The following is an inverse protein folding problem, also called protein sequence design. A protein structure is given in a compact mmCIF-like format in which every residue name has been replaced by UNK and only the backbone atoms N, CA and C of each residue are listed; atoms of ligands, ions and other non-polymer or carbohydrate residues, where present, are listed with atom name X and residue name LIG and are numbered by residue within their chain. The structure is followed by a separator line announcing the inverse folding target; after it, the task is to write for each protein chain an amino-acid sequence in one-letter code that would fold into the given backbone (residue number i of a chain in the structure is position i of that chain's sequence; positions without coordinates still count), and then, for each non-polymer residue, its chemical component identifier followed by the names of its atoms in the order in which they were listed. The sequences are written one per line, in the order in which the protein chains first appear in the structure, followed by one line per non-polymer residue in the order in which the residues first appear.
data_IF_543553653461
#
_entry.id   IF_543553653461
#
_cell.length_a   1.000
_cell.length_b   1.000
_cell.length_c   1.000
_cell.angle_alpha   90.00
_cell.angle_beta   90.00
_cell.angle_gamma   90.00
#
_symmetry.space_group_name_H-M   'P 1'
#
loop_
_entity.id
_entity.type
_entity.pdbx_description
1 polymer ?
#
# COMPACT_ATOMS: atom_id res chain seq x y z
N UNK A 1 8.21 14.26 3.79
CA UNK A 1 7.14 14.01 3.05
C UNK A 1 5.58 13.81 3.93
N UNK A 2 5.38 13.55 4.62
CA UNK A 2 4.07 13.63 5.88
C UNK A 2 4.46 15.40 5.80
N UNK A 3 5.67 16.05 6.32
CA UNK A 3 5.17 17.33 6.73
C UNK A 3 5.42 18.55 5.58
N UNK A 4 6.15 17.93 4.58
CA UNK A 4 5.67 18.57 3.36
C UNK A 4 4.03 18.66 2.84
N UNK A 5 3.33 17.25 3.45
CA UNK A 5 1.68 17.37 2.92
C UNK A 5 1.17 18.43 3.65
N UNK A 6 1.10 18.24 5.18
CA UNK A 6 1.11 19.34 5.87
C UNK A 6 1.19 20.77 5.47
N UNK A 7 2.17 21.30 4.80
CA UNK A 7 2.30 22.76 4.53
C UNK A 7 1.41 22.70 3.35
N UNK A 8 1.29 21.87 2.39
CA UNK A 8 0.68 21.96 1.62
C UNK A 8 -0.99 22.37 1.58
N UNK A 9 -1.32 21.25 2.51
CA UNK A 9 -2.70 20.86 3.20
C UNK A 9 -2.68 21.12 4.75
N UNK A 10 -3.02 22.95 5.13
CA UNK A 10 -2.94 23.15 6.58
C UNK A 10 -4.04 22.43 7.77
N UNK A 11 -5.70 22.04 6.65
CA UNK A 11 -5.97 20.60 7.67
C UNK A 11 -5.97 19.17 7.24
N UNK A 12 -4.90 19.27 6.97
CA UNK A 12 -4.55 17.60 6.76
C UNK A 12 -4.68 16.87 8.71
N UNK A 13 -5.75 16.06 8.40
CA UNK A 13 -5.08 14.66 9.57
C UNK A 13 -4.57 13.52 8.62
N UNK A 14 -3.30 12.86 10.14
CA UNK A 14 -2.47 11.91 9.91
C UNK A 14 -3.38 10.96 10.64
N UNK A 15 -3.78 9.88 10.17
CA UNK A 15 -3.83 8.64 10.90
C UNK A 15 -2.84 7.57 10.53
N UNK A 16 -2.09 6.84 11.15
CA UNK A 16 -0.99 6.14 11.09
C UNK A 16 -1.34 4.61 11.39
N UNK A 17 -1.47 3.79 10.56
CA UNK A 17 -1.29 1.99 10.67
C UNK A 17 -0.27 1.81 10.55
N UNK A 18 0.67 1.20 11.45
CA UNK A 18 1.87 0.62 11.73
C UNK A 18 1.54 -0.93 11.82
N UNK A 19 1.92 -1.22 11.18
CA UNK A 19 2.01 -2.97 9.78
C UNK A 19 2.81 -3.44 10.98
N UNK A 20 3.95 -3.53 11.64
CA UNK A 20 4.66 -3.70 12.31
C UNK A 20 4.44 -4.39 13.93
N UNK A 21 3.61 -3.44 14.36
CA UNK A 21 2.63 -3.60 15.79
C UNK A 21 1.54 -3.87 15.78
N UNK A 22 1.08 -3.62 14.82
CA UNK A 22 -0.54 -4.36 14.75
C UNK A 22 -0.93 -4.77 13.59
N UNK A 23 -0.08 -5.88 13.14
CA UNK A 23 -0.04 -6.32 11.81
C UNK A 23 -1.72 -6.72 12.00
N UNK A 24 -2.62 -7.32 10.57
CA UNK A 24 -4.01 -7.48 10.47
C UNK A 24 -3.64 -9.55 10.60
N UNK A 25 -4.41 -9.39 10.85
CA UNK A 25 -4.78 -11.38 10.57
C UNK A 25 -4.10 -11.59 8.98
N UNK A 26 -3.57 -12.89 8.86
CA UNK A 26 -3.80 -13.37 7.13
C UNK A 26 -4.91 -13.91 7.15
N UNK A 27 -5.35 -14.21 5.76
CA UNK A 27 -6.91 -14.75 5.32
C UNK A 27 -6.67 -16.19 5.99
N UNK A 28 -7.64 -16.32 6.11
CA UNK A 28 -7.63 -17.87 6.86
C UNK A 28 -9.37 -18.32 6.24
N UNK A 29 -9.79 -19.65 5.45
CA UNK A 29 -10.79 -19.82 5.02
C UNK A 29 -11.74 -19.67 5.68
N UNK A 30 -12.27 -18.79 7.00
CA UNK A 30 -13.28 -18.36 7.62
C UNK A 30 -13.67 -16.53 6.92
N UNK A 31 -12.51 -15.71 6.98
CA UNK A 31 -12.40 -14.94 6.07
C UNK A 31 -12.67 -14.88 4.69
N UNK A 32 -11.99 -15.93 4.21
CA UNK A 32 -12.11 -15.96 2.31
C UNK A 32 -14.03 -16.38 2.37
N UNK A 33 -14.58 -17.52 3.16
CA UNK A 33 -15.91 -17.89 3.25
C UNK A 33 -16.73 -16.40 3.12
N UNK A 34 -16.13 -15.50 4.05
CA UNK A 34 -17.27 -14.43 4.27
C UNK A 34 -17.02 -13.61 3.19
N UNK A 35 -15.75 -13.16 2.71
CA UNK A 35 -15.84 -12.51 1.53
C UNK A 35 -16.55 -12.79 -0.05
N UNK A 36 -16.47 -14.50 0.07
CA UNK A 36 -17.66 -14.88 -0.87
C UNK A 36 -18.95 -14.73 -0.76
N UNK A 37 -19.57 -14.47 0.36
CA UNK A 37 -20.93 -14.24 1.07
C UNK A 37 -21.39 -13.39 0.89
N UNK A 38 -22.64 -13.09 0.09
CA UNK A 38 -23.43 -11.88 0.55
C UNK A 38 -23.29 -11.45 1.38
N UNK A 39 -23.61 -9.76 1.86
CA UNK A 39 -23.43 -9.48 3.21
C UNK A 39 -24.53 -10.03 3.74
N UNK A 40 -25.84 -10.00 3.32
CA UNK A 40 -27.07 -10.07 3.98
C UNK A 40 -27.27 -11.57 4.24
N UNK A 41 -26.28 -12.44 4.37
CA UNK A 41 -26.18 -13.80 4.78
C UNK A 41 -25.28 -14.24 5.48
N UNK A 42 -24.65 -13.36 5.78
CA UNK A 42 -23.30 -13.19 6.61
C UNK A 42 -24.26 -13.96 7.94
N UNK A 43 -23.32 -14.88 8.78
CA UNK A 43 -23.35 -15.53 9.88
C UNK A 43 -22.54 -14.22 11.06
N UNK A 44 -22.77 -14.79 12.32
CA UNK A 44 -22.01 -13.82 13.51
C UNK A 44 -21.04 -13.68 13.36
N UNK A 45 -20.58 -15.43 13.26
CA UNK A 45 -19.26 -15.66 13.23
C UNK A 45 -18.09 -15.13 11.94
N UNK A 46 -18.94 -15.32 11.17
CA UNK A 46 -18.25 -14.32 9.56
C UNK A 46 -18.23 -13.15 9.51
N UNK A 47 -19.35 -12.15 10.12
CA UNK A 47 -18.73 -11.07 10.83
C UNK A 47 -18.04 -10.75 11.84
N UNK A 48 -18.29 -11.34 12.47
CA UNK A 48 -17.02 -10.97 13.35
C UNK A 48 -14.99 -11.49 13.00
N UNK A 49 -15.59 -12.56 11.65
CA UNK A 49 -13.83 -12.75 11.46
C UNK A 49 -13.35 -11.45 10.09
N UNK A 50 -14.31 -10.77 10.08
CA UNK A 50 -14.14 -9.70 8.92
C UNK A 50 -14.11 -8.30 9.86
N UNK A 51 -14.22 -8.13 10.46
CA UNK A 51 -14.03 -6.90 11.06
C UNK A 51 -12.82 -6.26 10.87
N UNK A 52 -11.42 -6.75 11.44
CA UNK A 52 -10.74 -6.14 10.92
C UNK A 52 -10.10 -5.63 9.84
N UNK A 53 -11.30 -6.47 7.96
CA UNK A 53 -10.75 -6.20 7.27
C UNK A 53 -11.82 -4.72 6.78
N UNK A 54 -12.75 -5.33 7.46
CA UNK A 54 -13.42 -3.67 7.50
C UNK A 54 -13.28 -2.42 7.77
N UNK A 55 -12.70 -2.45 9.01
CA UNK A 55 -11.73 -1.70 9.44
C UNK A 55 -10.50 -0.71 8.62
N UNK A 56 -9.90 -1.81 8.13
CA UNK A 56 -8.89 -1.36 6.88
C UNK A 56 -9.26 -0.98 5.99
N UNK A 57 -10.64 -1.77 5.04
CA UNK A 57 -11.58 -0.78 4.09
C UNK A 57 -11.56 0.45 4.14
N UNK A 58 -12.70 0.64 5.39
CA UNK A 58 -13.33 1.72 5.52
C UNK A 58 -11.95 3.04 5.63
N UNK A 59 -10.71 2.74 6.58
CA UNK A 59 -9.55 3.81 6.78
C UNK A 59 -9.22 4.14 5.15
N UNK A 60 -8.87 3.08 3.81
CA UNK A 60 -8.69 3.33 2.82
C UNK A 60 -9.87 4.07 1.96
N UNK A 61 -11.24 4.17 2.44
CA UNK A 61 -11.76 4.84 1.42
C UNK A 61 -12.36 5.68 2.27
N UNK A 62 -11.54 6.27 3.68
CA UNK A 62 -11.91 7.94 4.42
C UNK A 62 -10.56 8.52 3.85
N UNK A 63 -9.42 8.11 3.25
CA UNK A 63 -8.19 8.56 3.13
C UNK A 63 -8.42 9.35 1.57
N UNK A 64 -7.74 10.14 1.44
CA UNK A 64 -7.72 11.13 0.14
C UNK A 64 -6.45 10.70 -0.41
N UNK A 65 -5.23 10.73 0.85
CA UNK A 65 -4.29 11.03 0.32
C UNK A 65 -3.22 9.73 1.03
N UNK A 66 -2.87 8.62 0.48
CA UNK A 66 -2.11 6.97 1.52
C UNK A 66 -0.42 7.37 0.72
N UNK A 67 0.41 6.88 2.14
CA UNK A 67 1.40 6.71 2.21
C UNK A 67 1.79 5.50 2.70
N UNK A 68 2.23 4.28 1.65
CA UNK A 68 2.87 3.22 2.27
C UNK A 68 4.39 2.98 2.28
N UNK A 69 4.74 3.04 3.69
CA UNK A 69 6.25 2.90 3.92
C UNK A 69 6.54 1.04 3.39
N UNK A 70 7.68 1.12 2.94
CA UNK A 70 8.20 -0.11 2.04
C UNK A 70 9.38 -0.52 2.60
N UNK A 71 9.45 -1.31 3.44
CA UNK A 71 10.66 -2.33 3.79
C UNK A 71 11.00 -2.91 2.59
N UNK A 72 12.18 -3.21 1.48
CA UNK A 72 12.20 -3.80 0.66
C UNK A 72 13.05 -5.17 0.98
N UNK A 73 12.07 -6.28 1.22
CA UNK A 73 13.01 -7.75 1.65
C UNK A 73 12.80 -8.46 0.71
N UNK A 74 13.61 -9.44 0.63
CA UNK A 74 13.65 -10.83 -0.23
C UNK A 74 13.20 -10.42 -1.83
N UNK A 75 13.69 -9.35 -2.32
CA UNK A 75 13.16 -8.96 -3.76
C UNK A 75 11.32 -8.24 -3.86
N UNK A 76 10.53 -8.05 -2.52
CA UNK A 76 9.38 -7.80 -2.47
C UNK A 76 8.93 -7.27 -1.29
N UNK A 77 7.82 -7.30 -0.98
CA UNK A 77 7.39 -6.43 0.34
C UNK A 77 7.04 -7.73 1.02
N UNK A 78 7.06 -7.00 2.57
CA UNK A 78 6.69 -7.56 3.48
C UNK A 78 5.74 -8.60 3.88
N UNK A 79 6.02 -9.46 4.44
CA UNK A 79 4.21 -10.65 4.40
C UNK A 79 3.48 -9.75 5.02
N UNK A 80 3.73 -8.91 6.25
CA UNK A 80 2.22 -8.04 6.82
C UNK A 80 1.58 -6.81 5.93
N UNK A 81 2.62 -6.62 5.02
CA UNK A 81 2.06 -5.81 4.28
C UNK A 81 0.84 -6.11 2.76
N UNK A 82 1.71 -7.35 2.42
CA UNK A 82 0.99 -8.24 1.66
C UNK A 82 -0.83 -8.78 2.54
N UNK A 83 -0.25 -8.92 4.02
CA UNK A 83 -1.66 -9.46 4.57
C UNK A 83 -2.69 -8.12 4.75
N UNK A 84 -2.07 -6.89 4.89
CA UNK A 84 -2.84 -5.40 4.20
C UNK A 84 -3.65 -5.56 2.73
N UNK A 85 -2.60 -6.04 2.10
CA UNK A 85 -3.19 -5.66 0.77
C UNK A 85 -4.44 -7.08 0.12
N UNK A 86 -4.45 -8.28 0.89
CA UNK A 86 -4.92 -8.86 0.79
C UNK A 86 -6.65 -8.74 1.78
N UNK A 87 -6.21 -8.03 3.41
CA UNK A 87 -7.56 -7.68 4.03
C UNK A 87 -8.49 -6.96 3.08
N UNK A 88 -7.91 -5.63 2.59
CA UNK A 88 -8.73 -4.25 1.57
C UNK A 88 -8.80 -5.13 0.26
N UNK A 89 -8.31 -6.04 -0.43
CA UNK A 89 -9.12 -6.50 -1.56
C UNK A 89 -9.90 -7.35 -1.92
N UNK A 90 -11.04 -6.75 -1.39
CA UNK A 90 -12.56 -7.42 -1.91
C UNK A 90 -13.20 -7.06 -2.62
N UNK A 91 -13.63 -7.76 -3.64
CA UNK A 91 -14.93 -8.27 -4.40
C UNK A 91 -16.30 -7.58 -4.00
N UNK A 92 -17.19 -6.72 -4.59
CA UNK A 92 -17.69 -5.96 -4.58
C UNK A 92 -17.68 -4.75 -3.28
N UNK A 93 -16.51 -4.69 -2.93
CA UNK A 93 -16.42 -3.54 -1.88
C UNK A 93 -15.48 -2.78 -2.74
N UNK A 94 -13.91 -3.21 -2.83
CA UNK A 94 -12.98 -2.34 -3.43
C UNK A 94 -12.68 -2.64 -4.80
N UNK A 95 -13.30 -3.53 -5.41
CA UNK A 95 -13.25 -3.74 -6.72
C UNK A 95 -14.74 -4.94 -7.39
N UNK A 96 -14.74 -4.41 -8.23
CA UNK A 96 -16.11 -5.01 -8.94
C UNK A 96 -15.70 -5.69 -10.28
N UNK A 97 -16.52 -7.16 -10.99
CA UNK A 97 -17.01 -7.77 -12.04
C UNK A 97 -18.17 -7.46 -12.79
N UNK A 98 -18.85 -6.47 -12.48
CA UNK A 98 -20.50 -6.68 -12.29
C UNK A 98 -20.37 -6.02 -14.21
N UNK A 99 -19.34 -5.53 -14.82
CA UNK A 99 -19.81 -5.62 -16.65
C UNK A 99 -18.74 -6.37 -16.88
N UNK A 100 -18.29 -7.62 -16.40
CA UNK A 100 -17.22 -8.30 -17.31
C UNK A 100 -16.13 -8.50 -17.15
N UNK A 101 -15.59 -6.78 -16.59
CA UNK A 101 -14.29 -6.36 -16.73
C UNK A 101 -13.99 -6.37 -14.92
N UNK A 102 -12.47 -6.09 -14.97
CA UNK A 102 -12.51 -6.06 -13.09
C UNK A 102 -12.60 -4.34 -13.70
N UNK A 103 -13.44 -4.01 -12.13
CA UNK A 103 -13.54 -2.08 -12.27
C UNK A 103 -12.82 -1.59 -11.12
N UNK A 104 -11.88 -1.35 -10.20
CA UNK A 104 -11.43 -0.64 -9.21
C UNK A 104 -13.04 0.37 -8.35
N UNK A 105 -12.76 0.35 -7.22
CA UNK A 105 -13.54 1.09 -6.35
C UNK A 105 -13.13 1.99 -5.50
N UNK A 106 -11.80 2.44 -5.59
CA UNK A 106 -11.44 2.86 -4.61
C UNK A 106 -10.37 4.43 -5.54
N UNK A 107 -11.68 4.75 -5.80
CA UNK A 107 -10.70 6.00 -6.42
C UNK A 107 -10.67 7.35 -6.32
N UNK A 108 -10.43 8.21 -6.71
CA UNK A 108 -10.04 10.03 -6.79
C UNK A 108 -8.53 10.10 -4.61
N UNK A 109 -7.09 8.68 -5.17
CA UNK A 109 -6.96 8.74 -4.46
C UNK A 109 -5.84 9.23 -4.46
N UNK A 110 -4.49 10.26 -4.16
CA UNK A 110 -3.02 10.12 -4.44
C UNK A 110 -2.34 8.57 -3.74
N UNK A 111 -1.43 8.05 -4.22
CA UNK A 111 -0.67 7.32 -3.53
C UNK A 111 0.90 7.53 -3.48
N UNK A 112 1.57 7.85 -2.16
CA UNK A 112 2.64 7.74 -2.22
C UNK A 112 3.41 6.45 -2.25
N UNK A 113 4.21 5.63 -2.83
CA UNK A 113 5.36 4.80 -2.17
C UNK A 113 6.74 5.14 -1.71
N UNK A 114 7.13 4.58 -0.46
CA UNK A 114 8.26 5.07 -0.16
C UNK A 114 8.71 3.92 0.43
N UNK A 115 9.95 3.73 -0.83
CA UNK A 115 10.40 2.14 -0.59
C UNK A 115 12.21 2.35 -0.08
N UNK A 116 12.83 1.72 0.94
CA UNK A 116 13.86 1.62 1.20
C UNK A 116 14.49 -0.14 0.79
N UNK A 117 15.46 0.32 0.77
CA UNK A 117 16.46 -0.90 -0.04
C UNK A 117 18.14 -0.94 0.35
N UNK A 118 18.44 -2.18 0.55
CA UNK A 118 19.80 -2.09 0.69
C UNK A 118 20.87 -2.32 -0.56
N UNK A 119 19.96 -2.55 -1.74
CA UNK A 119 20.76 -2.24 -3.43
C UNK A 119 19.65 -1.25 -3.85
N UNK A 120 20.77 -1.00 -5.48
CA UNK A 120 20.12 -0.21 -6.01
C UNK A 120 18.53 -0.91 -6.89
N UNK A 121 17.61 -0.71 -7.04
CA UNK A 121 16.53 -1.68 -7.79
C UNK A 121 15.70 -0.86 -8.85
N UNK A 122 15.77 0.39 -8.59
CA UNK A 122 15.42 1.97 -9.93
C UNK A 122 15.83 2.01 -11.18
N UNK A 123 17.17 0.91 -11.25
CA UNK A 123 18.12 1.24 -12.35
C UNK A 123 19.14 -0.18 -12.42
N UNK A 124 20.22 -0.48 -13.43
CA UNK A 124 20.77 -1.30 -13.29
C UNK A 124 20.37 -3.04 -13.77
N UNK A 125 21.48 -3.76 -13.12
CA UNK A 125 21.51 -5.08 -13.76
C UNK A 125 19.99 -5.62 -12.60
N UNK A 126 20.00 -4.85 -11.41
CA UNK A 126 18.80 -5.59 -10.21
C UNK A 126 17.52 -5.29 -10.43
N UNK A 127 17.58 -4.49 -11.93
CA UNK A 127 16.37 -3.85 -11.82
C UNK A 127 14.74 -4.54 -12.17
N UNK A 128 15.49 -6.02 -13.14
CA UNK A 128 13.98 -6.61 -13.17
C UNK A 128 14.15 -7.47 -11.89
N UNK A 129 14.43 -7.35 -10.74
CA UNK A 129 14.42 -7.63 -9.21
C UNK A 129 13.32 -6.78 -8.61
N UNK A 130 13.11 -6.16 -8.79
CA UNK A 130 12.24 -5.21 -8.18
C UNK A 130 10.64 -5.94 -8.27
N UNK A 131 10.68 -6.36 -7.50
CA UNK A 131 8.85 -6.82 -7.09
C UNK A 131 7.74 -6.85 -6.54
N UNK A 132 8.21 -5.20 -5.71
CA UNK A 132 7.43 -4.22 -4.70
C UNK A 132 6.80 -3.27 -5.18
N UNK A 133 7.56 -2.81 -6.41
CA UNK A 133 6.84 -1.10 -7.14
C UNK A 133 5.80 -1.56 -7.67
N UNK A 134 6.25 -2.84 -8.48
CA UNK A 134 5.54 -3.10 -10.05
C UNK A 134 4.28 -3.93 -9.47
N UNK A 135 4.69 -4.71 -7.89
CA UNK A 135 3.48 -5.45 -7.85
C UNK A 135 2.14 -4.31 -6.96
N UNK A 136 2.82 -3.34 -6.41
CA UNK A 136 2.18 -2.01 -5.43
C UNK A 136 1.38 -1.81 -6.49
N UNK A 137 1.94 -1.32 -7.53
CA UNK A 137 1.38 -0.28 -8.75
C UNK A 137 0.02 -1.52 -9.02
N UNK A 138 0.99 -2.56 -9.63
CA UNK A 138 -0.35 -3.50 -10.13
C UNK A 138 -1.56 -3.51 -9.17
N UNK A 139 -1.80 -4.24 -7.80
CA UNK A 139 -2.83 -4.00 -7.10
C UNK A 139 -3.65 -2.61 -6.94
N UNK A 140 -2.30 -1.97 -6.37
CA UNK A 140 -3.36 -0.34 -6.40
C UNK A 140 -4.06 0.13 -7.63
N UNK A 141 -3.61 -0.13 -8.79
CA UNK A 141 -4.28 0.27 -10.01
C UNK A 141 -5.48 -0.68 -10.03
N UNK A 142 -5.32 -2.08 -9.65
CA UNK A 142 -6.66 -3.07 -9.78
C UNK A 142 -7.67 -2.32 -8.60
N UNK A 143 -7.33 -1.81 -7.79
CA UNK A 143 -8.59 -1.16 -6.55
C UNK A 143 -8.61 -0.55 -7.19
N UNK A 144 -8.40 0.84 -8.09
CA UNK A 144 -8.51 1.66 -8.71
C UNK A 144 -7.58 3.20 -8.66
N UNK A 145 -6.65 2.88 -7.60
CA UNK A 145 -5.56 3.98 -7.45
C UNK A 145 -4.81 3.99 -8.13
N UNK A 146 -4.75 5.13 -9.39
CA UNK A 146 -4.06 5.07 -10.20
C UNK A 146 -3.04 6.16 -10.33
N UNK A 147 -3.01 7.21 -9.73
CA UNK A 147 -1.95 8.03 -9.30
C UNK A 147 -1.29 7.74 -7.80
N UNK A 148 0.22 7.37 -8.81
CA UNK A 148 0.87 6.54 -7.58
C UNK A 148 2.43 7.08 -8.24
N UNK A 149 2.86 7.79 -7.03
CA UNK A 149 4.77 8.11 -7.00
C UNK A 149 5.33 7.19 -6.33
N UNK A 150 6.45 6.61 -6.56
CA UNK A 150 7.24 6.14 -5.64
C UNK A 150 8.34 6.78 -5.18
N UNK A 151 8.97 7.21 -3.92
CA UNK A 151 10.64 7.53 -3.24
C UNK A 151 11.43 6.56 -3.08
N UNK A 152 12.10 6.69 -3.05
CA UNK A 152 13.14 5.11 -2.65
C UNK A 152 14.74 6.39 -2.34
N UNK A 153 14.83 5.11 -1.28
CA UNK A 153 16.06 5.26 -0.73
C UNK A 153 17.11 3.78 -0.65
N UNK A 154 17.45 4.02 -1.95
CA UNK A 154 17.94 2.51 -2.05
C UNK A 154 19.55 2.57 -2.28
N UNK A 155 20.27 1.48 -1.83
CA UNK A 155 21.92 1.40 -1.73
C UNK A 155 22.15 1.90 -0.36
N UNK A 156 21.85 1.49 0.73
CA UNK A 156 21.84 1.77 1.84
C UNK A 156 23.07 0.89 2.62
N UNK A 157 23.27 -0.14 1.36
CA UNK A 157 23.95 -1.26 2.23
C UNK A 157 25.30 -1.20 1.55
N UNK A 158 25.19 -0.68 0.24
CA UNK A 158 26.44 -0.24 -0.75
C UNK A 158 27.59 0.68 -0.11
N UNK A 159 28.74 0.75 0.50
CA UNK A 159 29.50 1.87 1.16
C UNK A 159 29.41 3.00 0.32
N UNK A 160 29.68 2.83 -1.06
CA UNK A 160 30.03 3.91 -2.00
C UNK A 160 28.68 4.67 -2.44
N UNK A 161 27.03 4.19 -1.80
CA UNK A 161 26.17 4.85 -2.01
C UNK A 161 25.76 5.31 -0.68
N UNK A 162 25.83 4.56 0.70
CA UNK A 162 25.26 4.54 1.95
C UNK A 162 24.78 6.08 2.50
N UNK A 163 25.91 6.81 2.60
CA UNK A 163 25.77 8.13 3.13
C UNK A 163 25.50 9.43 2.45
N UNK A 164 25.11 8.51 0.88
CA UNK A 164 24.26 9.73 0.09
C UNK A 164 22.95 8.97 -0.28
N UNK A 165 22.66 7.68 0.19
CA UNK A 165 20.63 7.31 -0.11
C UNK A 165 19.88 8.06 0.20
N UNK A 166 19.70 8.74 1.60
CA UNK A 166 18.93 9.56 2.41
C UNK A 166 19.19 10.36 2.05
N UNK A 167 19.76 11.28 1.76
CA UNK A 167 20.14 12.56 1.22
C UNK A 167 19.84 12.55 0.09
N UNK A 168 19.39 11.94 -0.91
CA UNK A 168 19.18 12.09 -2.19
C UNK A 168 18.09 11.73 -2.48
N UNK A 169 16.90 11.04 -1.88
CA UNK A 169 15.83 10.67 -1.32
C UNK A 169 14.89 11.58 -1.08
N UNK A 170 15.82 12.21 0.06
CA UNK A 170 15.12 13.93 0.67
C UNK A 170 15.05 15.02 -0.06
N UNK A 171 16.18 15.25 -0.99
CA UNK A 171 16.46 16.04 -2.05
C UNK A 171 14.79 15.65 -3.32
N UNK A 172 14.72 14.95 -3.33
CA UNK A 172 13.56 14.06 -4.45
C UNK A 172 12.35 14.77 -3.62
N UNK A 173 12.34 14.50 -2.59
CA UNK A 173 10.86 14.63 -1.69
C UNK A 173 10.28 16.26 -1.85
N UNK A 174 11.89 16.84 -1.89
CA UNK A 174 11.85 18.22 -1.72
C UNK A 174 11.73 18.90 -2.86
N UNK A 175 12.19 18.58 -4.47
CA UNK A 175 12.09 18.74 -5.13
C UNK A 175 10.84 18.55 -6.00
N UNK A 176 9.84 17.97 -5.28
CA UNK A 176 8.19 17.48 -5.94
C UNK A 176 7.43 18.14 -5.05
N UNK A 177 6.44 18.94 -6.37
CA UNK A 177 5.45 19.45 -6.19
C UNK A 177 4.28 18.13 -5.30
N UNK A 178 3.59 18.40 -4.56
CA UNK A 178 2.49 17.42 -4.08
C UNK A 178 1.24 18.14 -4.21
#
# INVERSE_FOLDING_TARGET
MIEKLGNVYPEIEVQTFDLSKTPLPYLDASQIGAFFTPEEMHTDEQKEAIISSNNAVKELFDADIIVIGVSFYNFGIPAVLKGWVDQVSRAGVTFSYADGTPKGLVVNKKVYLSIASGAVFSEGPYKSNDFADPYLRAILGFLGMTDVTTFRVEGTSIPDFAESALPKALAAVEEFSF
#
